data_IF_295975622342
#
_entry.id   IF_295975622342
#
_cell.length_a   1.000
_cell.length_b   1.000
_cell.length_c   1.000
_cell.angle_alpha   90.00
_cell.angle_beta   90.00
_cell.angle_gamma   90.00
#
_symmetry.space_group_name_H-M   'P 1'
#
loop_
_entity.id
_entity.type
_entity.pdbx_description
1 polymer ?
#
# COMPACT_ATOMS: atom_id res chain seq x y z
N UNK A 1 15.86 35.13 13.41
CA UNK A 1 16.80 35.42 13.89
C UNK A 1 16.30 34.67 15.56
N UNK A 2 17.22 34.18 16.20
CA UNK A 2 17.19 32.95 17.24
C UNK A 2 16.72 31.83 17.33
N UNK A 3 18.09 31.25 17.61
CA UNK A 3 17.97 30.00 17.51
C UNK A 3 18.39 28.96 18.74
N UNK A 4 17.97 28.20 19.10
CA UNK A 4 18.37 27.29 20.32
C UNK A 4 18.66 25.89 19.66
N UNK A 5 20.26 25.39 19.56
CA UNK A 5 20.60 24.21 19.41
C UNK A 5 20.59 23.43 20.26
N UNK A 6 20.89 22.03 20.18
CA UNK A 6 21.06 20.78 20.61
C UNK A 6 21.34 19.72 19.84
N UNK A 7 22.39 19.67 19.13
CA UNK A 7 22.96 18.09 18.48
C UNK A 7 23.18 17.24 19.54
N UNK A 8 21.89 15.91 18.85
CA UNK A 8 21.97 15.04 19.86
C UNK A 8 22.04 14.04 17.99
N UNK A 9 23.37 13.25 17.81
CA UNK A 9 23.76 12.59 17.34
C UNK A 9 22.93 11.37 17.33
N UNK A 10 21.77 11.18 16.44
CA UNK A 10 21.05 9.97 16.25
C UNK A 10 21.23 9.69 14.58
N UNK A 11 21.50 8.18 14.78
CA UNK A 11 21.54 7.33 13.19
C UNK A 11 20.37 7.59 12.21
N UNK A 12 20.60 8.30 10.98
CA UNK A 12 19.36 8.14 10.06
C UNK A 12 18.99 6.95 9.89
N UNK A 13 17.98 7.27 10.95
CA UNK A 13 16.41 5.93 10.87
C UNK A 13 15.16 6.03 9.41
N UNK A 14 16.09 5.17 8.46
CA UNK A 14 14.75 5.22 7.30
C UNK A 14 13.50 4.95 8.11
N UNK A 15 12.42 5.65 7.54
CA UNK A 15 10.82 5.62 7.79
C UNK A 15 10.37 5.38 6.81
N UNK A 16 9.97 4.39 5.77
CA UNK A 16 9.04 3.93 4.68
C UNK A 16 7.68 5.49 5.21
N UNK A 17 7.52 5.91 4.13
CA UNK A 17 6.42 6.35 3.55
C UNK A 17 5.44 7.52 3.83
N UNK A 18 5.90 8.54 4.10
CA UNK A 18 4.82 9.86 4.20
C UNK A 18 4.46 9.83 2.93
N UNK A 19 2.97 9.50 2.61
CA UNK A 19 2.52 10.09 1.70
C UNK A 19 1.53 10.98 1.78
N UNK A 20 2.17 12.09 0.81
CA UNK A 20 0.91 13.49 0.87
C UNK A 20 0.21 13.17 -0.26
N UNK A 21 -0.86 12.92 -0.77
CA UNK A 21 -1.73 12.94 -2.09
C UNK A 21 -1.76 14.73 -2.83
N UNK A 22 -0.71 14.89 -3.47
CA UNK A 22 -0.83 16.50 -3.60
C UNK A 22 -1.37 16.51 -5.53
N UNK A 23 -3.23 16.50 -4.99
CA UNK A 23 -3.92 16.88 -6.06
C UNK A 23 -5.11 17.97 -5.23
N UNK A 24 -6.13 18.75 -6.42
CA UNK A 24 -6.84 20.04 -5.59
C UNK A 24 -7.83 19.47 -4.67
N UNK A 25 -8.08 18.27 -4.48
CA UNK A 25 -9.28 17.60 -3.85
C UNK A 25 -8.85 16.29 -2.59
N UNK A 26 -7.58 16.40 -2.68
CA UNK A 26 -6.91 14.93 -1.28
C UNK A 26 -5.69 16.38 -0.58
N UNK A 27 -6.25 16.62 0.55
CA UNK A 27 -5.27 17.68 1.40
C UNK A 27 -4.96 16.93 2.52
N UNK A 28 -5.11 15.60 2.62
CA UNK A 28 -4.82 14.76 3.97
C UNK A 28 -3.67 13.11 3.96
N UNK A 29 -2.98 13.00 4.65
CA UNK A 29 -2.03 12.32 4.88
C UNK A 29 -2.28 11.12 5.05
N UNK A 30 -1.49 10.23 4.65
CA UNK A 30 -1.22 8.72 4.74
C UNK A 30 -0.43 8.45 6.13
N UNK A 31 -0.61 7.51 6.96
CA UNK A 31 0.54 7.57 8.01
C UNK A 31 0.30 6.00 8.36
N UNK A 32 1.88 5.59 7.73
CA UNK A 32 2.33 4.14 7.87
C UNK A 32 3.00 4.22 9.40
N UNK A 33 1.62 4.35 10.41
CA UNK A 33 2.86 3.71 11.90
C UNK A 33 3.44 2.32 12.10
N UNK A 34 4.24 2.39 12.50
CA UNK A 34 5.28 1.18 12.95
C UNK A 34 4.94 1.93 14.16
N UNK A 35 4.13 1.33 15.55
CA UNK A 35 3.78 0.92 16.37
C UNK A 35 4.80 1.15 17.63
N UNK A 36 4.82 1.97 18.28
CA UNK A 36 5.51 1.98 19.36
C UNK A 36 5.90 3.47 20.37
N UNK A 37 6.02 4.77 19.31
CA UNK A 37 6.78 5.42 19.64
C UNK A 37 6.00 7.08 19.33
N UNK A 38 4.66 7.13 19.13
CA UNK A 38 3.71 8.04 19.32
C UNK A 38 2.40 8.02 19.79
N UNK A 39 2.64 8.91 20.73
CA UNK A 39 0.86 8.57 22.00
C UNK A 39 -0.37 9.41 20.57
N UNK A 40 -1.40 8.70 21.00
CA UNK A 40 -2.48 8.99 19.98
C UNK A 40 -3.07 10.48 20.27
N UNK A 41 -2.61 11.43 20.76
CA UNK A 41 -2.80 12.75 20.61
C UNK A 41 -1.78 13.68 19.69
N UNK A 42 -0.65 13.15 19.48
CA UNK A 42 0.04 14.26 18.80
C UNK A 42 0.27 13.90 16.66
N UNK A 43 -0.49 12.92 16.57
CA UNK A 43 -0.83 12.67 14.82
C UNK A 43 -2.36 13.74 14.36
N UNK A 44 -3.16 14.00 15.59
CA UNK A 44 -4.28 14.75 15.34
C UNK A 44 -3.87 15.79 14.54
N UNK A 45 -2.84 16.76 14.92
CA UNK A 45 -2.86 18.56 14.75
C UNK A 45 -1.81 17.86 13.18
N UNK A 46 -2.11 17.50 12.47
CA UNK A 46 -1.61 16.71 11.04
C UNK A 46 -2.93 16.19 10.04
N UNK A 47 -4.54 15.87 10.51
CA UNK A 47 -5.16 15.71 9.88
C UNK A 47 -5.21 14.67 9.33
N UNK A 48 -4.66 13.19 10.03
CA UNK A 48 -4.53 11.88 8.80
C UNK A 48 -5.60 11.72 8.23
N UNK A 49 -5.67 10.90 7.02
CA UNK A 49 -7.01 10.41 6.28
C UNK A 49 -6.99 8.93 7.15
N UNK A 50 -6.07 8.08 6.95
CA UNK A 50 -5.99 6.86 7.68
C UNK A 50 -4.60 6.50 8.27
N UNK A 51 -4.16 5.64 9.74
CA UNK A 51 -3.38 4.94 10.03
C UNK A 51 -3.07 3.60 9.92
N UNK A 52 -1.97 3.64 8.96
CA UNK A 52 -1.79 2.12 8.14
C UNK A 52 -1.01 0.99 8.81
N UNK A 53 -1.38 0.05 9.11
CA UNK A 53 -0.85 -1.14 9.52
C UNK A 53 -0.30 -1.28 11.16
N UNK A 54 -1.52 -0.69 11.78
CA UNK A 54 -1.11 -0.03 13.23
C UNK A 54 -0.43 -1.04 14.64
N UNK A 55 -0.89 -2.47 14.00
CA UNK A 55 -0.45 -3.80 14.92
C UNK A 55 -0.08 -4.90 13.69
N UNK A 56 0.14 -5.56 14.63
CA UNK A 56 0.34 -6.82 14.00
C UNK A 56 -0.76 -7.35 13.14
N UNK A 57 -0.60 -7.68 11.63
CA UNK A 57 -1.71 -8.06 10.71
C UNK A 57 -2.71 -8.94 10.76
N UNK A 58 -2.18 -9.87 11.95
CA UNK A 58 -3.11 -10.94 12.45
C UNK A 58 -3.94 -10.70 13.64
N UNK A 59 -3.80 -9.43 14.28
CA UNK A 59 -4.56 -8.70 15.54
C UNK A 59 -5.84 -8.56 14.60
N UNK A 60 -6.71 -8.86 14.78
CA UNK A 60 -8.23 -8.29 14.35
C UNK A 60 -8.73 -7.51 15.16
N UNK A 61 -8.78 -7.61 16.28
CA UNK A 61 -9.31 -6.76 17.62
C UNK A 61 -8.62 -5.79 18.30
N UNK A 62 -7.00 -6.25 17.98
CA UNK A 62 -6.57 -5.01 17.91
C UNK A 62 -6.50 -3.70 17.09
N UNK A 63 -7.02 -3.91 15.76
CA UNK A 63 -7.06 -3.22 14.17
C UNK A 63 -8.29 -2.49 15.08
N UNK A 64 -9.28 -2.83 15.74
CA UNK A 64 -10.63 -2.90 15.98
C UNK A 64 -10.49 -1.94 17.06
N UNK A 65 -9.98 -2.22 18.22
CA UNK A 65 -9.59 -1.61 19.41
C UNK A 65 -8.90 -0.25 18.75
N UNK A 66 -8.27 0.22 17.93
CA UNK A 66 -7.57 1.03 17.52
C UNK A 66 -8.55 1.95 16.28
N UNK A 67 -9.20 1.50 15.68
CA UNK A 67 -9.67 2.10 14.94
C UNK A 67 -11.28 3.12 15.64
N UNK A 68 -11.57 2.08 16.75
CA UNK A 68 -12.41 2.83 17.91
C UNK A 68 -11.71 4.30 18.63
N UNK A 69 -10.46 3.74 18.84
CA UNK A 69 -9.87 4.96 19.65
C UNK A 69 -9.43 6.28 19.02
N UNK A 70 -9.21 6.15 17.46
CA UNK A 70 -8.40 6.93 16.19
C UNK A 70 -9.45 7.76 15.92
N UNK A 71 -10.82 7.16 15.64
CA UNK A 71 -11.81 7.78 14.88
C UNK A 71 -11.67 9.61 15.36
N UNK A 72 -11.99 10.51 14.13
CA UNK A 72 -12.44 9.68 13.03
C UNK A 72 -11.58 9.51 12.23
N UNK A 73 -10.30 9.64 12.35
CA UNK A 73 -9.28 8.78 11.49
C UNK A 73 -9.79 7.44 11.24
N UNK A 74 -8.97 7.22 10.05
CA UNK A 74 -9.27 5.59 9.29
C UNK A 74 -8.34 4.72 9.70
N UNK A 75 -8.75 3.67 9.58
CA UNK A 75 -8.08 2.31 9.90
C UNK A 75 -7.30 1.58 8.45
N UNK A 76 -6.26 1.70 8.23
CA UNK A 76 -6.22 0.37 7.08
C UNK A 76 -5.07 -0.38 7.86
N UNK A 77 -5.86 -1.53 7.14
CA UNK A 77 -4.38 -2.99 6.64
C UNK A 77 -4.79 -3.45 5.55
N UNK A 78 -3.61 -4.78 5.04
CA UNK A 78 -4.02 -5.88 4.23
C UNK A 78 -2.64 -6.15 3.34
N UNK A 79 -1.65 -5.65 3.31
CA UNK A 79 -0.59 -5.93 2.57
C UNK A 79 -0.14 -7.23 3.17
N UNK A 80 -0.16 -7.52 4.30
CA UNK A 80 0.51 -8.46 5.05
C UNK A 80 -0.71 -9.39 5.36
N UNK A 81 -2.10 -9.38 5.04
CA UNK A 81 -3.08 -10.36 5.29
C UNK A 81 -3.02 -11.37 4.94
N UNK A 82 -2.89 -12.41 5.17
CA UNK A 82 -2.73 -14.20 4.80
C UNK A 82 -3.69 -14.38 3.90
N UNK A 83 -5.04 -14.14 4.44
CA UNK A 83 -6.09 -14.77 2.93
C UNK A 83 -7.42 -14.44 3.34
N UNK A 84 -8.68 -14.72 2.66
CA UNK A 84 -9.70 -13.96 2.35
C UNK A 84 -10.20 -14.40 4.04
N UNK A 85 -10.23 -14.87 4.64
CA UNK A 85 -10.25 -15.71 5.80
C UNK A 85 -10.12 -14.53 6.83
N UNK A 86 -9.00 -13.65 6.85
CA UNK A 86 -8.45 -12.93 7.69
C UNK A 86 -9.03 -11.46 7.46
N UNK A 87 -9.04 -11.15 6.11
CA UNK A 87 -10.25 -10.33 5.61
C UNK A 87 -11.58 -10.17 6.25
N UNK A 88 -12.04 -11.22 5.30
CA UNK A 88 -13.39 -11.58 6.40
C UNK A 88 -13.76 -11.34 7.91
N UNK A 89 -12.80 -11.58 8.37
CA UNK A 89 -12.79 -11.27 9.81
C UNK A 89 -12.51 -9.29 10.44
N UNK A 90 -11.99 -8.89 9.86
CA UNK A 90 -11.28 -7.62 9.62
C UNK A 90 -12.95 -6.51 9.26
N UNK A 91 -12.83 -7.24 8.52
CA UNK A 91 -14.55 -6.81 7.50
C UNK A 91 -15.60 -7.06 8.67
N UNK A 92 -15.75 -8.14 9.21
CA UNK A 92 -17.15 -8.40 10.74
C UNK A 92 -16.67 -7.63 11.53
N UNK A 93 -15.53 -7.09 12.16
CA UNK A 93 -15.34 -6.85 13.22
C UNK A 93 -15.48 -4.93 13.21
N UNK A 94 -15.65 -4.51 12.12
CA UNK A 94 -15.36 -2.97 12.00
C UNK A 94 -13.95 -2.49 12.16
N UNK A 95 -12.96 -3.79 11.70
CA UNK A 95 -11.83 -2.94 11.87
C UNK A 95 -10.87 -2.58 11.20
N UNK A 96 -11.05 -2.45 10.53
CA UNK A 96 -10.81 -1.42 8.79
C UNK A 96 -11.53 -0.49 8.53
N UNK A 97 -10.85 1.01 7.93
CA UNK A 97 -12.09 1.84 6.93
C UNK A 97 -11.49 1.77 5.53
N UNK A 98 -10.07 1.47 5.12
CA UNK A 98 -9.89 0.70 4.27
C UNK A 98 -9.31 -0.49 3.86
N UNK A 99 -9.55 -0.90 2.58
CA UNK A 99 -9.21 -2.62 2.60
C UNK A 99 -7.68 -2.32 1.82
N UNK A 100 -7.06 -2.70 2.12
CA UNK A 100 -5.49 -3.21 1.46
C UNK A 100 -5.23 -4.72 1.04
N UNK A 101 -5.88 -4.54 -0.34
CA UNK A 101 -5.66 -5.77 -1.00
C UNK A 101 -3.58 -5.84 -1.38
N UNK A 102 -3.36 -6.95 -1.54
CA UNK A 102 -1.89 -7.47 -2.37
C UNK A 102 -1.97 -8.54 -3.19
N UNK A 103 -1.14 -8.03 -4.50
CA UNK A 103 -1.42 -9.06 -5.48
C UNK A 103 -0.57 -10.29 -5.77
N UNK A 104 0.67 -10.16 -4.53
CA UNK A 104 1.35 -11.05 -4.76
C UNK A 104 1.09 -11.90 -2.75
N UNK A 105 0.69 -11.04 -2.10
CA UNK A 105 0.76 -11.68 -1.19
C UNK A 105 -1.01 -12.88 -0.99
N UNK A 106 -1.50 -12.65 -1.41
CA UNK A 106 -2.84 -13.23 -1.61
C UNK A 106 -2.75 -14.57 -2.78
N UNK A 107 -3.57 -15.48 -2.45
CA UNK A 107 -3.66 -16.98 -3.65
C UNK A 107 -3.86 -16.40 -4.78
N UNK A 108 -3.21 -15.02 -5.70
CA UNK A 108 -3.60 -14.91 -7.07
C UNK A 108 -5.20 -13.92 -6.91
N UNK A 109 -5.02 -13.58 -8.32
CA UNK A 109 -6.31 -13.32 -8.66
C UNK A 109 -7.44 -13.72 -8.47
N UNK A 110 -7.78 -15.14 -7.92
CA UNK A 110 -8.98 -15.59 -7.37
C UNK A 110 -9.28 -15.17 -6.29
N UNK A 111 -7.96 -15.29 -5.02
CA UNK A 111 -8.48 -14.97 -3.67
C UNK A 111 -8.49 -13.28 -3.77
N UNK A 112 -7.87 -12.57 -4.24
CA UNK A 112 -8.14 -11.34 -4.41
C UNK A 112 -9.18 -10.67 -4.46
N UNK A 113 -9.85 -11.23 -5.84
CA UNK A 113 -11.75 -11.38 -6.24
C UNK A 113 -12.64 -11.46 -5.73
N UNK A 114 -12.30 -12.28 -4.50
CA UNK A 114 -12.75 -13.32 -3.01
C UNK A 114 -12.82 -11.56 -1.99
N UNK A 115 -11.44 -10.75 -1.60
CA UNK A 115 -11.78 -10.04 -1.15
C UNK A 115 -11.98 -9.03 -1.54
N UNK A 116 -12.32 -8.32 -3.02
CA UNK A 116 -13.19 -7.40 -3.08
C UNK A 116 -14.49 -7.35 -3.16
N UNK A 117 -14.65 -8.59 -3.35
CA UNK A 117 -16.81 -8.72 -3.56
C UNK A 117 -17.04 -8.85 -1.77
N UNK A 118 -16.48 -8.79 -0.83
CA UNK A 118 -16.03 -9.23 1.04
C UNK A 118 -16.50 -7.70 0.79
N UNK A 119 -15.40 -6.59 0.42
CA UNK A 119 -14.77 -5.52 0.70
C UNK A 119 -16.04 -4.56 0.25
N UNK A 120 -16.88 -5.07 -0.96
CA UNK A 120 -17.84 -4.00 -1.57
C UNK A 120 -19.00 -4.54 -0.73
N UNK A 121 -19.45 -5.79 -0.63
CA UNK A 121 -20.61 -6.58 0.37
C UNK A 121 -20.37 -5.35 1.57
N UNK A 122 -19.39 -5.29 2.16
CA UNK A 122 -19.19 -4.85 3.51
C UNK A 122 -19.16 -3.00 3.69
N UNK A 123 -19.37 -2.48 2.28
CA UNK A 123 -19.12 -1.16 2.02
C UNK A 123 -17.48 -0.40 2.49
N UNK A 124 -16.53 -1.56 2.41
CA UNK A 124 -15.48 -0.69 2.70
C UNK A 124 -14.28 -0.88 1.73
N UNK A 125 -13.57 0.89 1.49
CA UNK A 125 -13.06 1.29 -0.29
C UNK A 125 -12.05 0.43 0.04
N UNK A 126 -11.26 0.07 -1.44
CA UNK A 126 -10.16 -1.09 -1.32
C UNK A 126 -9.29 0.09 -2.29
N UNK A 127 -8.31 0.22 -1.19
CA UNK A 127 -6.93 0.63 -1.28
C UNK A 127 -5.69 0.13 -1.96
N UNK A 128 -5.35 -0.30 -2.73
CA UNK A 128 -4.62 -1.36 -3.37
C UNK A 128 -2.95 -1.02 -2.39
N UNK A 129 -2.29 -1.81 -2.30
CA UNK A 129 -1.01 -1.53 -2.04
C UNK A 129 0.23 -2.04 -3.40
N UNK A 130 0.91 -0.56 -3.10
CA UNK A 130 1.43 -1.30 -4.58
C UNK A 130 3.16 -0.97 -4.48
N UNK A 131 3.82 -1.15 -3.39
CA UNK A 131 5.59 -1.06 -2.80
C UNK A 131 5.86 -2.38 -3.10
N UNK A 132 7.62 -2.35 -3.75
CA UNK A 132 8.39 -3.23 -3.96
C UNK A 132 8.33 -3.29 -5.30
N UNK A 133 8.54 -4.93 -5.92
CA UNK A 133 9.37 -5.33 -7.67
C UNK A 133 7.87 -4.85 -8.02
N UNK A 134 7.39 -4.61 -9.29
CA UNK A 134 6.59 -5.20 -9.85
C UNK A 134 4.77 -4.97 -9.31
N UNK A 135 4.06 -4.87 -7.97
CA UNK A 135 3.41 -4.40 -7.67
C UNK A 135 2.88 -3.43 -8.08
N UNK A 136 2.96 -2.30 -8.50
CA UNK A 136 2.12 -1.36 -9.33
C UNK A 136 1.65 -1.85 -10.48
N UNK A 137 2.64 -2.71 -11.21
CA UNK A 137 2.46 -3.57 -12.50
C UNK A 137 1.04 -4.35 -12.12
N UNK A 138 1.22 -4.83 -11.36
CA UNK A 138 0.35 -5.98 -10.87
C UNK A 138 -1.20 -4.70 -9.92
N UNK A 139 -0.90 -4.33 -9.37
CA UNK A 139 -2.28 -3.67 -8.53
C UNK A 139 -3.36 -2.71 -9.66
N UNK A 140 -2.78 -2.07 -10.50
CA UNK A 140 -3.29 -1.72 -11.16
C UNK A 140 -4.81 -2.32 -12.18
N UNK A 141 -4.55 -3.68 -12.43
CA UNK A 141 -5.40 -3.82 -13.33
C UNK A 141 -6.58 -4.73 -12.42
N UNK A 142 -6.49 -5.09 -11.15
CA UNK A 142 -7.13 -5.23 -9.90
C UNK A 142 -7.75 -3.88 -9.57
N UNK A 143 -7.55 -2.97 -9.50
CA UNK A 143 -8.14 -1.53 -9.48
C UNK A 143 -9.20 -1.22 -10.65
N UNK A 144 -8.65 -1.42 -11.45
CA UNK A 144 -9.60 -0.80 -12.81
C UNK A 144 -10.78 -2.17 -13.03
N UNK A 145 -10.63 -3.22 -12.73
CA UNK A 145 -11.15 -4.42 -12.44
C UNK A 145 -12.37 -4.19 -11.32
N UNK A 146 -12.17 -3.84 -10.03
CA UNK A 146 -12.80 -2.99 -9.16
C UNK A 146 -13.89 -2.14 -9.41
N UNK A 147 -12.94 -0.87 -10.07
CA UNK A 147 -13.84 -0.21 -10.40
C UNK A 147 -14.52 -0.37 -11.82
N UNK A 148 -14.21 -1.06 -12.47
CA UNK A 148 -15.62 -1.32 -13.83
C UNK A 148 -16.53 -2.85 -13.09
N UNK A 149 -16.39 -3.06 -12.23
CA UNK A 149 -17.39 -4.30 -12.37
C UNK A 149 -17.85 -4.94 -10.89
N UNK A 150 -17.26 -4.31 -10.05
CA UNK A 150 -17.60 -4.39 -8.08
C UNK A 150 -17.56 -3.07 -7.73
N UNK A 151 -16.78 -2.05 -7.50
CA UNK A 151 -16.80 -1.28 -6.47
C UNK A 151 -17.60 0.31 -7.37
N UNK A 152 -17.78 0.27 -8.92
CA UNK A 152 -17.78 1.45 -9.38
C UNK A 152 -17.56 2.49 -8.90
N UNK A 153 -16.90 3.25 -8.33
CA UNK A 153 -16.83 4.29 -7.43
C UNK A 153 -14.87 4.65 -7.07
N UNK A 154 -14.95 5.69 -7.50
CA UNK A 154 -13.37 6.16 -7.23
C UNK A 154 -13.52 6.82 -5.99
N UNK A 155 -14.37 7.21 -5.25
CA UNK A 155 -14.66 7.51 -3.68
C UNK A 155 -13.81 6.88 -2.43
N UNK A 156 -12.96 7.68 -1.88
CA UNK A 156 -12.43 7.22 -0.83
C UNK A 156 -11.05 5.69 -1.41
N UNK A 157 -10.93 6.03 -2.70
CA UNK A 157 -9.98 4.85 -3.23
C UNK A 157 -9.05 5.63 -3.61
N UNK A 158 -7.77 4.87 -3.50
CA UNK A 158 -6.57 5.48 -4.33
C UNK A 158 -5.64 4.05 -4.34
N UNK A 159 -4.77 3.99 -5.05
CA UNK A 159 -3.92 2.95 -5.92
C UNK A 159 -2.59 3.79 -5.27
N UNK A 160 -1.74 2.85 -4.57
CA UNK A 160 -0.57 3.24 -3.92
C UNK A 160 0.56 3.24 -5.47
N UNK A 161 1.41 4.01 -5.20
CA UNK A 161 2.52 4.42 -6.50
C UNK A 161 4.09 4.41 -5.78
N UNK A 162 4.58 3.50 -5.87
CA UNK A 162 5.94 4.17 -5.95
C UNK A 162 7.20 3.77 -6.81
N UNK A 163 7.88 5.03 -7.16
CA UNK A 163 8.76 5.24 -8.24
C UNK A 163 9.88 4.25 -8.38
N UNK A 164 10.00 3.40 -8.41
CA UNK A 164 11.12 2.32 -8.29
C UNK A 164 10.59 0.73 -9.08
N UNK A 165 11.84 0.32 -9.76
CA UNK A 165 12.49 -0.68 -10.54
C UNK A 165 11.48 -1.23 -11.64
N UNK A 166 10.03 0.44 -12.04
CA UNK A 166 9.51 -0.19 -13.37
C UNK A 166 10.41 -0.51 -14.30
N UNK A 167 11.40 0.09 -14.99
CA UNK A 167 12.36 0.19 -15.62
C UNK A 167 12.74 -1.04 -16.27
N UNK A 168 12.42 -2.31 -14.57
CA UNK A 168 12.58 -3.62 -15.72
C UNK A 168 11.45 -4.58 -15.90
N UNK A 169 10.67 -3.99 -16.21
CA UNK A 169 9.21 -4.45 -17.09
C UNK A 169 9.09 -4.17 -18.46
N UNK A 170 8.24 -5.10 -19.24
CA UNK A 170 8.31 -4.59 -20.52
C UNK A 170 6.98 -4.01 -20.89
N UNK A 171 6.37 -4.03 -19.61
CA UNK A 171 4.77 -2.96 -20.02
C UNK A 171 4.84 -2.02 -18.55
N UNK A 172 5.76 -1.20 -18.07
CA UNK A 172 5.77 -0.43 -16.86
C UNK A 172 4.70 0.36 -16.94
N UNK A 173 4.14 0.71 -15.59
CA UNK A 173 2.83 1.54 -15.25
C UNK A 173 3.10 3.01 -15.54
N UNK A 174 2.04 3.73 -16.15
CA UNK A 174 2.24 5.01 -16.67
C UNK A 174 1.33 6.19 -15.44
N UNK A 175 2.16 6.78 -15.02
CA UNK A 175 1.63 7.82 -14.40
C UNK A 175 1.42 9.17 -15.42
N UNK A 176 -0.04 9.55 -15.03
CA UNK A 176 -0.28 11.12 -15.90
C UNK A 176 -1.24 11.78 -14.81
N UNK A 177 -0.67 13.02 -14.35
CA UNK A 177 -1.51 13.93 -13.69
C UNK A 177 -1.80 13.77 -12.27
N UNK A 178 -0.75 12.30 -11.42
CA UNK A 178 -1.09 11.52 -10.30
C UNK A 178 -2.04 10.75 -10.52
N UNK A 179 -2.53 10.18 -11.59
CA UNK A 179 -3.28 8.80 -11.79
C UNK A 179 -2.33 8.10 -12.89
N UNK A 180 -2.67 6.67 -12.29
CA UNK A 180 -2.79 6.01 -13.61
C UNK A 180 -3.44 5.59 -14.73
N UNK A 181 -2.78 5.68 -15.88
CA UNK A 181 -3.36 4.94 -17.11
C UNK A 181 -3.55 3.81 -17.58
N UNK A 182 -4.73 3.44 -17.66
CA UNK A 182 -5.23 1.95 -17.82
C UNK A 182 -4.19 1.17 -19.13
N UNK A 183 -3.33 -0.06 -18.54
CA UNK A 183 -2.57 -0.81 -19.09
C UNK A 183 -3.53 -1.12 -20.72
N UNK A 184 -2.83 -1.27 -21.98
CA UNK A 184 -3.22 -1.27 -22.88
C UNK A 184 -2.49 -2.58 -23.76
N UNK A 185 -1.70 -3.06 -23.06
CA UNK A 185 -0.80 -4.30 -23.68
C UNK A 185 -1.33 -5.70 -23.41
N UNK A 186 -1.92 -6.91 -23.59
CA UNK A 186 -2.42 -8.04 -23.26
C UNK A 186 -1.49 -8.18 -22.37
N UNK A 187 -2.08 -9.01 -21.21
CA UNK A 187 -1.26 -9.21 -20.38
C UNK A 187 -1.64 -8.82 -18.56
N UNK A 188 -0.57 -9.27 -17.78
CA UNK A 188 -0.79 -8.73 -16.62
C UNK A 188 0.01 -7.59 -15.56
N UNK A 189 0.95 -7.09 -16.99
CA UNK A 189 2.05 -6.08 -16.83
C UNK A 189 3.45 -6.80 -16.31
N UNK A 190 3.65 -8.07 -16.03
CA UNK A 190 4.87 -8.65 -14.88
C UNK A 190 5.91 -9.25 -15.92
N UNK A 191 5.61 -9.19 -16.79
CA UNK A 191 6.95 -9.82 -17.94
C UNK A 191 7.88 -8.60 -17.46
N UNK A 192 8.94 -9.35 -17.04
CA UNK A 192 10.38 -8.59 -16.85
C UNK A 192 11.53 -8.49 -17.73
N UNK A 193 12.21 -7.48 -18.28
CA UNK A 193 13.34 -7.50 -19.12
C UNK A 193 14.25 -8.89 -19.02
N UNK A 194 14.55 -9.36 -19.93
CA UNK A 194 15.47 -10.61 -19.76
C UNK A 194 16.61 -10.20 -19.65
N UNK A 195 17.09 -8.97 -19.45
CA UNK A 195 18.89 -8.16 -19.34
C UNK A 195 18.36 -7.82 -17.47
N UNK A 196 17.17 -7.64 -17.45
CA UNK A 196 17.10 -7.09 -15.85
C UNK A 196 17.26 -8.59 -15.15
N UNK A 197 16.72 -9.87 -15.58
CA UNK A 197 16.83 -11.01 -15.14
C UNK A 197 18.03 -11.48 -15.13
N UNK A 198 19.02 -11.38 -16.23
CA UNK A 198 20.04 -12.00 -16.24
C UNK A 198 21.22 -11.03 -15.31
N UNK A 199 21.05 -9.51 -15.28
CA UNK A 199 22.12 -9.17 -14.36
C UNK A 199 21.76 -9.09 -12.94
N UNK A 200 20.15 -9.01 -12.48
CA UNK A 200 19.89 -8.69 -10.70
C UNK A 200 19.57 -10.74 -10.51
N UNK A 201 20.22 -11.78 -11.06
CA UNK A 201 19.50 -13.19 -10.53
C UNK A 201 20.63 -13.65 -9.29
N UNK A 202 19.72 -13.89 -8.31
CA UNK A 202 20.98 -13.90 -7.03
C UNK A 202 20.86 -15.01 -6.98
N UNK A 203 22.52 -15.85 -7.22
CA UNK A 203 23.41 -14.87 -6.90
C UNK A 203 24.56 -15.24 -7.62
N UNK A 204 24.01 -15.18 -9.15
CA UNK A 204 25.38 -15.36 -10.31
C UNK A 204 25.41 -14.22 -10.84
N UNK A 205 24.28 -13.04 -10.99
CA UNK A 205 24.12 -12.04 -11.58
C UNK A 205 25.28 -10.64 -11.31
N UNK A 206 26.07 -10.24 -12.59
CA UNK A 206 26.55 -9.08 -12.23
C UNK A 206 26.42 -8.24 -10.99
N UNK A 207 25.22 -7.90 -10.73
CA UNK A 207 24.76 -7.01 -10.06
C UNK A 207 25.46 -7.34 -8.44
N UNK A 208 25.67 -9.11 -8.33
CA UNK A 208 25.43 -9.46 -7.01
C UNK A 208 27.24 -9.42 -6.87
N UNK A 209 28.12 -9.79 -8.20
CA UNK A 209 29.74 -10.01 -8.10
C UNK A 209 30.91 -9.09 -7.60
N UNK A 210 30.36 -7.62 -7.02
CA UNK A 210 30.77 -6.86 -6.92
C UNK A 210 30.86 -6.88 -5.03
N UNK A 211 30.30 -7.47 -4.65
CA UNK A 211 30.01 -7.77 -3.10
C UNK A 211 30.89 -8.73 -2.28
N UNK A 212 32.03 -8.95 -3.10
CA UNK A 212 33.28 -9.42 -1.88
C UNK A 212 34.56 -8.66 -2.14
N UNK A 213 34.85 -7.62 -1.07
CA UNK A 213 36.01 -7.02 -1.05
C UNK A 213 35.39 -6.78 0.69
#
# INVERSE_FOLDING_TARGET
KGGLGSRRSGGERYYSGLFVSGGADFSRLCLMVLSDLMGEGQLKDFDPWWIEEPTSPDDILGHAKIAKAVSPIGVATGEHCQNRVVFKQLLQADAISFCQIDACRLAGVNEVLSVLLLAAKFRVPVCPHAGGVGLSEYVQHLSVFDYVRVGASLENRILEYVDHLHEHFLDPVVIENGRYQAPTMPGYSIEMRPESLKRYRFPEGVAWSSSSA
#
